data_IF_709419193448
#
_entry.id   IF_709419193448
#
_cell.length_a   1.000
_cell.length_b   1.000
_cell.length_c   1.000
_cell.angle_alpha   90.00
_cell.angle_beta   90.00
_cell.angle_gamma   90.00
#
_symmetry.space_group_name_H-M   'P 1'
#
loop_
_entity.id
_entity.type
_entity.pdbx_description
1 polymer ?
#
# COMPACT_ATOMS: atom_id res chain seq x y z
N UNK A 1 -41.50 26.62 -15.37
CA UNK A 1 -40.74 28.12 -15.16
C UNK A 1 -39.65 28.06 -15.07
N UNK A 2 -38.35 28.70 -15.60
CA UNK A 2 -36.76 28.28 -15.67
C UNK A 2 -36.23 28.99 -15.17
N UNK A 3 -35.50 28.15 -13.94
CA UNK A 3 -34.33 28.88 -13.66
C UNK A 3 -33.12 28.51 -13.81
N UNK A 4 -32.45 29.12 -14.64
CA UNK A 4 -30.96 29.20 -14.81
C UNK A 4 -29.89 29.14 -13.85
N UNK A 5 -29.17 28.35 -13.23
CA UNK A 5 -28.20 28.84 -12.33
C UNK A 5 -26.80 28.18 -13.07
N UNK A 6 -25.97 28.76 -13.32
CA UNK A 6 -24.73 29.06 -14.09
C UNK A 6 -23.37 27.86 -13.23
N UNK A 7 -22.37 28.12 -13.89
CA UNK A 7 -21.78 27.67 -13.75
C UNK A 7 -20.68 27.59 -12.35
N UNK A 8 -20.43 26.57 -11.87
CA UNK A 8 -19.38 26.07 -10.82
C UNK A 8 -18.11 25.36 -11.39
N UNK A 9 -16.84 26.20 -12.39
CA UNK A 9 -15.84 25.01 -12.39
C UNK A 9 -14.83 25.87 -11.91
N UNK A 10 -14.57 25.59 -10.43
CA UNK A 10 -13.45 26.26 -9.56
C UNK A 10 -13.23 25.33 -8.15
N UNK A 11 -12.49 24.60 -7.70
CA UNK A 11 -10.91 24.64 -8.09
C UNK A 11 -10.05 24.33 -7.20
N UNK A 12 -8.76 23.77 -6.83
CA UNK A 12 -7.90 23.76 -6.22
C UNK A 12 -7.79 25.16 -5.50
N UNK A 13 -7.33 24.82 -4.02
CA UNK A 13 -7.37 26.11 -3.08
C UNK A 13 -6.43 25.43 -1.56
N UNK A 14 -5.53 26.66 -1.16
CA UNK A 14 -4.16 25.79 -0.50
C UNK A 14 -4.63 26.84 0.78
N UNK A 15 -4.36 25.68 1.86
CA UNK A 15 -4.18 26.69 3.60
C UNK A 15 -5.00 27.99 4.12
N UNK A 16 -5.59 27.13 4.92
CA UNK A 16 -5.24 27.81 6.44
C UNK A 16 -5.96 27.60 7.69
N UNK A 17 -6.26 26.98 8.95
CA UNK A 17 -6.41 27.64 10.09
C UNK A 17 -7.61 26.75 11.00
N UNK A 18 -6.90 26.18 12.66
CA UNK A 18 -7.57 25.72 13.34
C UNK A 18 -8.64 26.06 13.86
N UNK A 19 -9.12 24.83 13.89
CA UNK A 19 -10.54 24.66 14.58
C UNK A 19 -10.72 23.30 15.52
N UNK A 20 -10.75 22.86 16.57
CA UNK A 20 -11.10 21.47 17.28
C UNK A 20 -12.19 20.50 16.67
N UNK A 21 -11.65 19.13 16.75
CA UNK A 21 -12.04 17.89 17.66
C UNK A 21 -14.02 17.92 17.42
N UNK A 22 -14.35 16.91 16.44
CA UNK A 22 -15.51 16.02 16.81
C UNK A 22 -15.18 14.77 15.88
N UNK A 23 -15.33 13.28 16.51
CA UNK A 23 -14.91 12.29 15.85
C UNK A 23 -15.79 11.51 15.09
N UNK A 24 -15.63 10.62 14.02
CA UNK A 24 -15.88 9.76 13.54
C UNK A 24 -16.64 10.09 12.08
N UNK A 25 -16.28 10.32 10.92
CA UNK A 25 -16.71 10.09 10.17
C UNK A 25 -16.07 8.88 8.40
N UNK A 26 -16.64 8.47 7.70
CA UNK A 26 -16.66 7.56 6.84
C UNK A 26 -15.40 7.42 5.58
N UNK A 27 -15.07 6.45 5.30
CA UNK A 27 -14.35 6.10 3.55
C UNK A 27 -15.24 6.94 2.97
N UNK A 28 -15.24 7.41 2.28
CA UNK A 28 -16.00 7.58 0.74
C UNK A 28 -15.63 6.87 -0.04
N UNK A 29 -16.08 6.17 -1.11
CA UNK A 29 -15.26 5.59 -2.58
C UNK A 29 -16.29 5.60 -3.64
N UNK A 30 -17.50 6.36 -3.66
CA UNK A 30 -18.57 6.10 -4.96
C UNK A 30 -18.77 7.71 -4.90
N UNK A 31 -18.29 7.58 -6.26
CA UNK A 31 -18.37 8.88 -7.60
C UNK A 31 -20.00 8.89 -7.78
N UNK A 32 -20.91 7.99 -7.85
CA UNK A 32 -21.85 8.22 -7.95
C UNK A 32 -23.03 8.62 -6.88
N UNK A 33 -23.38 9.84 -6.51
CA UNK A 33 -24.42 10.08 -4.81
C UNK A 33 -26.19 9.88 -5.60
N UNK A 34 -26.35 8.46 -5.72
CA UNK A 34 -27.81 7.83 -5.65
C UNK A 34 -28.64 8.09 -4.26
N UNK A 35 -29.22 9.17 -4.30
CA UNK A 35 -30.00 9.44 -2.35
C UNK A 35 -31.00 8.57 -2.61
N UNK A 36 -31.06 7.51 -2.18
CA UNK A 36 -32.36 6.72 -1.86
C UNK A 36 -31.90 5.78 -0.41
N UNK A 37 -32.08 6.31 0.39
CA UNK A 37 -32.39 5.13 1.99
C UNK A 37 -33.92 5.18 2.07
N UNK A 38 -33.91 3.59 2.14
CA UNK A 38 -35.10 3.03 2.39
C UNK A 38 -34.91 1.42 3.08
N UNK A 39 -34.76 1.96 4.40
CA UNK A 39 -34.44 0.95 5.30
C UNK A 39 -35.83 -0.15 5.75
N UNK A 40 -35.64 -1.19 5.63
CA UNK A 40 -36.80 -2.39 6.48
C UNK A 40 -36.03 -3.79 6.80
N UNK A 41 -36.27 -3.74 7.90
CA UNK A 41 -35.53 -4.95 8.67
C UNK A 41 -36.76 -5.81 9.02
N UNK A 42 -36.45 -7.56 8.64
CA UNK A 42 -37.32 -8.25 9.66
C UNK A 42 -36.23 -9.27 9.74
N UNK A 43 -36.25 -9.51 11.31
CA UNK A 43 -35.10 -10.69 11.32
C UNK A 43 -36.06 -12.15 11.80
N UNK A 44 -35.27 -13.12 11.67
CA UNK A 44 -35.85 -14.68 11.69
C UNK A 44 -34.19 -15.83 11.80
N UNK A 45 -34.68 -16.18 13.01
CA UNK A 45 -33.12 -17.02 13.09
C UNK A 45 -33.35 -18.45 13.21
N UNK A 46 -32.11 -19.03 13.34
CA UNK A 46 -31.94 -20.71 13.38
C UNK A 46 -31.59 -21.02 12.24
N UNK A 47 -30.36 -22.20 11.98
CA UNK A 47 -29.77 -22.70 12.90
C UNK A 47 -28.10 -22.93 12.90
N UNK A 48 -27.78 -22.74 13.33
CA UNK A 48 -26.42 -23.17 13.96
C UNK A 48 -25.57 -24.47 12.76
N UNK A 49 -24.90 -24.13 11.70
CA UNK A 49 -23.84 -25.94 11.54
C UNK A 49 -22.63 -25.39 11.56
N UNK A 50 -21.75 -25.96 12.39
CA UNK A 50 -20.01 -25.66 12.57
C UNK A 50 -19.61 -26.02 10.93
N UNK A 51 -19.33 -24.41 10.81
CA UNK A 51 -18.34 -24.23 9.51
C UNK A 51 -16.88 -24.16 10.29
N UNK A 52 -16.07 -25.04 9.96
CA UNK A 52 -14.50 -25.02 10.15
C UNK A 52 -14.44 -23.40 9.06
N UNK A 53 -14.11 -22.55 9.77
CA UNK A 53 -13.42 -21.40 8.85
C UNK A 53 -12.01 -22.03 7.91
N UNK A 54 -12.51 -22.06 7.07
CA UNK A 54 -11.08 -22.10 6.14
C UNK A 54 -10.44 -20.76 6.24
N UNK A 55 -9.46 -20.40 6.81
CA UNK A 55 -8.54 -19.50 6.89
C UNK A 55 -8.31 -19.19 5.44
N UNK A 56 -8.53 -17.72 5.03
CA UNK A 56 -8.30 -17.13 3.67
C UNK A 56 -6.46 -17.74 3.52
N UNK A 57 -6.20 -17.87 2.12
CA UNK A 57 -4.68 -18.00 2.17
C UNK A 57 -4.15 -16.93 0.79
N UNK A 58 -3.77 -15.89 1.98
CA UNK A 58 -3.81 -14.52 1.44
C UNK A 58 -2.08 -14.39 0.98
N UNK A 59 -1.60 -15.46 1.33
CA UNK A 59 0.04 -15.40 0.90
C UNK A 59 0.54 -15.19 -0.39
N UNK A 60 -0.75 -15.50 -1.57
CA UNK A 60 -0.89 -15.36 -2.74
C UNK A 60 -1.00 -13.66 -3.17
N UNK A 61 -0.87 -12.95 -2.04
CA UNK A 61 -0.74 -11.53 -2.27
C UNK A 61 0.22 -10.90 -2.20
N UNK A 62 1.46 -11.27 -1.02
CA UNK A 62 2.71 -11.03 -0.70
C UNK A 62 3.38 -9.96 -1.57
N UNK A 63 3.33 -10.81 -2.96
CA UNK A 63 4.12 -10.14 -4.15
C UNK A 63 3.69 -8.93 -4.52
N UNK A 64 2.18 -8.59 -4.18
CA UNK A 64 1.28 -7.49 -4.72
C UNK A 64 1.53 -6.14 -3.48
N UNK A 65 1.27 -6.61 -2.09
CA UNK A 65 2.09 -5.92 -0.79
C UNK A 65 3.56 -5.40 -1.11
N UNK A 66 4.74 -6.46 -1.39
CA UNK A 66 6.17 -6.49 -1.53
C UNK A 66 6.13 -4.75 -2.78
N UNK A 67 5.38 -4.70 -3.62
CA UNK A 67 5.19 -3.91 -4.45
C UNK A 67 4.81 -2.54 -4.41
N UNK A 68 3.54 -2.83 -3.94
CA UNK A 68 2.56 -1.48 -3.30
C UNK A 68 3.80 -0.66 -1.84
N UNK A 69 4.46 -1.46 -1.55
CA UNK A 69 5.57 -0.87 -0.60
C UNK A 69 6.94 -0.32 -1.03
N UNK A 70 7.27 -1.17 -2.43
CA UNK A 70 8.00 -0.22 -2.89
C UNK A 70 7.53 1.01 -3.92
N UNK A 71 6.46 1.00 -3.76
CA UNK A 71 5.43 2.19 -5.16
C UNK A 71 6.34 3.76 -4.38
N UNK A 72 7.02 3.92 -5.43
CA UNK A 72 7.20 5.43 -5.52
C UNK A 72 7.08 6.55 -6.38
N UNK A 73 5.64 6.42 -6.62
CA UNK A 73 4.85 6.76 -7.93
C UNK A 73 4.72 8.18 -6.91
N UNK A 74 3.75 9.14 -7.96
CA UNK A 74 3.64 10.53 -6.86
C UNK A 74 1.64 10.53 -6.23
N UNK A 75 1.20 8.97 -6.58
CA UNK A 75 0.37 8.40 -5.54
C UNK A 75 0.37 6.65 -5.46
N UNK A 76 1.29 6.71 -4.14
CA UNK A 76 1.22 5.21 -4.20
C UNK A 76 0.19 4.81 -3.28
N UNK A 77 -0.25 3.27 -2.96
CA UNK A 77 -1.33 3.13 -1.74
C UNK A 77 -0.16 3.56 -0.68
N UNK A 78 -1.16 3.36 0.57
CA UNK A 78 -0.40 3.53 2.11
C UNK A 78 -1.06 2.50 3.13
N UNK A 79 -2.33 2.17 2.74
CA UNK A 79 -2.58 0.95 3.46
C UNK A 79 -3.69 -0.32 2.33
N UNK A 80 -3.75 -1.50 2.82
CA UNK A 80 -4.10 -2.46 2.66
C UNK A 80 -5.29 -3.14 3.40
N UNK A 81 -6.48 -4.09 3.11
CA UNK A 81 -7.14 -4.97 3.47
C UNK A 81 -7.82 -5.81 2.80
N UNK A 82 -7.71 -6.83 3.51
CA UNK A 82 -8.41 -8.51 3.00
C UNK A 82 -9.91 -8.32 3.51
N UNK A 83 -10.98 -9.11 2.26
CA UNK A 83 -12.16 -8.85 2.46
C UNK A 83 -12.75 -10.32 1.43
N UNK A 84 -13.71 -11.18 1.38
CA UNK A 84 -14.17 -11.65 0.61
C UNK A 84 -15.18 -10.95 0.08
N UNK A 85 -15.34 -10.33 -1.22
CA UNK A 85 -16.64 -9.43 -1.72
C UNK A 85 -17.49 -10.23 -1.65
N UNK A 86 -16.96 -11.53 -2.54
CA UNK A 86 -18.49 -12.92 -3.37
C UNK A 86 -18.71 -13.69 -2.69
N UNK A 87 -18.09 -13.90 -1.57
CA UNK A 87 -18.41 -14.80 -0.41
C UNK A 87 -18.34 -16.55 -0.53
N UNK A 88 -17.21 -16.55 -1.20
CA UNK A 88 -16.44 -17.79 -1.90
C UNK A 88 -15.94 -18.79 -0.61
N UNK A 89 -15.19 -17.82 0.33
CA UNK A 89 -13.92 -17.86 1.18
C UNK A 89 -12.78 -17.80 0.88
N UNK A 90 -12.44 -17.15 -0.06
CA UNK A 90 -11.32 -16.02 -0.51
C UNK A 90 -11.28 -15.01 -0.26
N UNK A 91 -10.50 -14.61 0.21
CA UNK A 91 -10.32 -12.94 0.20
C UNK A 91 -9.80 -12.12 -0.65
N UNK A 92 -10.42 -11.14 -1.54
CA UNK A 92 -9.56 -10.05 -2.04
C UNK A 92 -8.63 -9.31 -1.08
N UNK A 93 -7.79 -8.74 -2.15
CA UNK A 93 -7.14 -7.53 -1.14
C UNK A 93 -7.23 -6.15 -2.14
N UNK A 94 -7.87 -5.42 -1.21
CA UNK A 94 -7.84 -3.83 -0.99
C UNK A 94 -6.83 -3.01 -0.88
N UNK A 95 -6.08 -2.34 -1.65
CA UNK A 95 -5.34 -1.42 -1.37
C UNK A 95 -5.96 0.18 -1.48
N UNK A 96 -5.42 1.21 -0.71
CA UNK A 96 -6.07 2.41 -0.42
C UNK A 96 -5.06 3.21 0.09
N UNK A 97 -5.37 4.44 0.09
CA UNK A 97 -4.31 5.76 0.17
C UNK A 97 -5.21 6.69 1.19
N UNK A 98 -4.03 7.01 2.48
CA UNK A 98 -4.93 7.76 3.31
C UNK A 98 -4.34 9.21 3.03
N UNK A 99 -5.12 9.64 3.46
CA UNK A 99 -5.31 11.22 3.18
C UNK A 99 -5.27 11.99 4.62
N UNK A 100 -4.17 12.33 4.71
CA UNK A 100 -3.74 13.63 6.59
C UNK A 100 -4.91 14.82 6.43
N UNK A 101 -5.52 15.21 5.06
CA UNK A 101 -6.45 16.40 5.42
C UNK A 101 -7.38 16.10 5.74
N UNK A 102 -7.98 14.66 5.77
CA UNK A 102 -9.27 14.37 6.10
C UNK A 102 -9.07 12.99 6.91
N UNK A 103 -8.24 12.58 6.87
CA UNK A 103 -7.93 11.73 8.05
C UNK A 103 -8.77 10.44 7.72
N UNK A 104 -8.88 10.16 6.16
CA UNK A 104 -9.77 8.85 5.51
C UNK A 104 -8.38 8.24 5.16
N UNK A 105 -9.09 6.74 4.44
CA UNK A 105 -8.47 5.82 3.56
C UNK A 105 -9.59 5.86 2.54
N UNK A 106 -8.53 6.00 1.29
CA UNK A 106 -9.64 6.28 0.38
C UNK A 106 -9.50 4.70 -0.72
N UNK A 107 -9.85 4.51 -1.37
CA UNK A 107 -10.04 3.06 -2.37
C UNK A 107 -9.05 3.37 -3.51
N UNK A 108 -7.90 2.64 -3.65
CA UNK A 108 -7.03 2.71 -4.72
C UNK A 108 -7.45 1.41 -5.47
N UNK A 109 -6.62 0.34 -5.27
CA UNK A 109 -7.13 -1.11 -6.34
C UNK A 109 -7.26 -2.10 -5.61
N UNK A 110 -7.92 -2.71 -6.69
CA UNK A 110 -8.51 -4.04 -5.98
C UNK A 110 -7.76 -5.29 -6.47
N UNK A 111 -7.28 -6.55 -6.04
CA UNK A 111 -6.51 -7.56 -6.48
C UNK A 111 -7.87 -9.00 -6.32
N UNK A 112 -7.21 -9.49 -6.93
CA UNK A 112 -8.11 -11.01 -6.76
C UNK A 112 -7.38 -12.23 -7.12
N UNK A 113 -7.74 -13.40 -6.49
CA UNK A 113 -7.37 -14.74 -6.87
C UNK A 113 -7.71 -15.01 -8.47
N UNK A 114 -6.63 -15.90 -9.26
CA UNK A 114 -6.83 -16.05 -10.43
C UNK A 114 -5.86 -17.12 -10.46
N UNK A 115 -6.26 -18.60 -10.29
CA UNK A 115 -5.40 -19.72 -9.83
C UNK A 115 -4.32 -20.00 -9.29
N UNK A 116 -4.51 -19.31 -7.97
CA UNK A 116 -3.42 -19.16 -7.24
C UNK A 116 -2.52 -18.18 -7.24
N UNK A 117 -3.34 -16.89 -8.15
CA UNK A 117 -2.01 -15.92 -8.77
C UNK A 117 -2.95 -14.79 -8.07
N UNK A 118 -2.03 -13.62 -7.38
CA UNK A 118 -2.93 -12.10 -7.30
C UNK A 118 -3.07 -11.59 -9.16
N UNK A 119 -4.00 -11.02 -9.14
CA UNK A 119 -4.38 -10.35 -10.22
C UNK A 119 -4.81 -9.37 -9.77
N UNK A 120 -4.85 -8.09 -10.94
CA UNK A 120 -5.24 -6.68 -10.60
C UNK A 120 -6.40 -6.67 -11.25
N UNK A 121 -7.59 -6.25 -11.04
CA UNK A 121 -9.05 -6.13 -11.09
C UNK A 121 -9.57 -4.33 -11.46
N UNK A 122 -9.34 -3.28 -10.96
CA UNK A 122 -9.66 -2.33 -10.39
C UNK A 122 -8.70 -1.12 -9.69
N UNK A 123 -8.85 0.45 -9.98
CA UNK A 123 -8.68 0.74 -9.50
C UNK A 123 -8.94 2.43 -9.32
N UNK A 124 -9.24 3.26 -8.26
CA UNK A 124 -9.33 4.49 -8.88
C UNK A 124 -7.82 6.13 -9.00
N UNK A 125 -8.02 6.10 -9.86
CA UNK A 125 -6.77 6.94 -10.37
C UNK A 125 -6.77 8.21 -11.25
N UNK A 126 -6.11 8.98 -11.16
CA UNK A 126 -6.34 10.84 -11.70
C UNK A 126 -4.60 10.69 -11.88
N UNK A 127 -4.56 10.94 -13.19
CA UNK A 127 -3.24 11.07 -14.04
C UNK A 127 -2.83 12.94 -13.35
N UNK A 128 -1.63 12.87 -13.31
CA UNK A 128 -0.77 14.40 -12.91
C UNK A 128 -0.99 15.08 -14.13
N UNK A 129 -1.10 14.42 -15.38
CA UNK A 129 -1.34 15.32 -16.75
C UNK A 129 -2.05 14.22 -17.74
N UNK A 130 -2.19 15.00 -18.39
CA UNK A 130 -2.91 14.56 -19.51
C UNK A 130 -4.95 14.63 -19.45
N UNK A 131 -4.84 14.46 -18.29
CA UNK A 131 -6.65 14.15 -17.80
C UNK A 131 -6.99 12.91 -17.73
N UNK A 132 -6.58 11.97 -17.73
CA UNK A 132 -6.69 10.72 -18.03
C UNK A 132 -7.24 10.06 -16.19
N UNK A 133 -8.40 9.75 -15.96
CA UNK A 133 -9.33 8.83 -14.50
C UNK A 133 -9.74 7.25 -15.09
N UNK A 134 -9.70 7.11 -14.02
CA UNK A 134 -10.03 5.59 -13.57
C UNK A 134 -11.21 5.75 -12.55
N UNK A 135 -11.86 4.71 -12.16
CA UNK A 135 -12.39 4.55 -10.83
C UNK A 135 -13.65 3.26 -11.49
N UNK A 136 -13.97 2.58 -9.80
CA UNK A 136 -14.78 1.95 -10.19
C UNK A 136 -15.68 1.39 -8.93
N UNK A 137 -16.97 0.74 -9.59
CA UNK A 137 -17.95 0.70 -8.90
C UNK A 137 -18.01 -0.79 -8.44
N UNK A 138 -18.10 -1.19 -7.06
CA UNK A 138 -17.59 -2.65 -6.58
C UNK A 138 -19.11 -2.95 -6.06
N UNK A 139 -19.61 -4.33 -5.92
CA UNK A 139 -20.78 -4.46 -5.30
C UNK A 139 -20.47 -6.03 -4.52
N UNK A 140 -21.23 -6.02 -3.25
CA UNK A 140 -21.18 -7.13 -2.59
C UNK A 140 -21.60 -8.47 -3.02
N UNK A 141 -21.51 -9.26 -4.36
CA UNK A 141 -21.35 -9.97 -4.46
C UNK A 141 -20.29 -10.31 -5.73
N UNK A 142 -19.52 -9.51 -5.95
CA UNK A 142 -18.49 -9.92 -6.33
C UNK A 142 -18.22 -9.10 -7.72
N UNK A 143 -19.09 -8.56 -8.37
CA UNK A 143 -19.43 -7.72 -9.17
C UNK A 143 -18.89 -6.64 -9.08
N UNK A 144 -17.94 -6.37 -10.48
CA UNK A 144 -16.89 -4.63 -10.93
C UNK A 144 -17.29 -4.05 -11.98
N UNK A 145 -17.67 -3.05 -11.61
CA UNK A 145 -17.92 -2.11 -12.88
C UNK A 145 -16.45 -1.16 -13.34
N UNK A 146 -15.74 -1.49 -13.93
CA UNK A 146 -14.58 -0.53 -13.77
C UNK A 146 -14.95 0.80 -15.02
N UNK A 147 -14.50 2.00 -15.06
CA UNK A 147 -14.78 3.00 -15.90
C UNK A 147 -13.29 3.57 -16.02
N UNK A 148 -13.44 4.19 -17.47
CA UNK A 148 -11.69 5.02 -17.74
C UNK A 148 -12.35 5.74 -18.66
N UNK A 149 -11.53 7.05 -18.70
CA UNK A 149 -12.01 8.54 -19.39
C UNK A 149 -11.23 9.48 -19.53
N UNK A 150 -11.24 10.05 -20.10
CA UNK A 150 -9.80 11.38 -20.29
C UNK A 150 -10.99 12.71 -19.27
N UNK A 151 -10.67 13.30 -18.60
CA UNK A 151 -11.26 14.63 -17.93
C UNK A 151 -12.19 15.96 -19.28
N UNK A 152 -11.84 15.88 -20.33
CA UNK A 152 -12.61 16.66 -21.78
C UNK A 152 -13.43 15.62 -22.54
N UNK A 153 -13.59 14.47 -22.16
CA UNK A 153 -14.75 13.12 -23.00
C UNK A 153 -15.63 13.73 -22.04
N UNK A 154 -16.44 12.84 -23.48
CA UNK A 154 -18.00 12.75 -22.95
C UNK A 154 -18.50 11.60 -22.78
N UNK A 155 -17.51 11.04 -22.36
CA UNK A 155 -18.10 9.27 -22.37
C UNK A 155 -17.06 8.72 -21.54
N UNK A 156 -16.97 7.67 -20.61
CA UNK A 156 -16.71 6.41 -20.25
C UNK A 156 -16.50 5.41 -20.50
N UNK A 157 -15.34 4.61 -21.00
CA UNK A 157 -15.32 2.97 -21.07
C UNK A 157 -15.34 2.60 -19.99
N UNK A 158 -16.36 2.12 -19.73
CA UNK A 158 -16.97 1.30 -18.76
C UNK A 158 -16.95 -0.49 -19.35
N UNK A 159 -16.68 -1.33 -18.10
CA UNK A 159 -16.60 -2.63 -18.16
C UNK A 159 -17.07 -3.38 -17.04
N UNK A 160 -18.18 -4.37 -17.29
CA UNK A 160 -18.86 -5.21 -15.92
C UNK A 160 -18.18 -6.44 -15.62
N UNK A 161 -17.64 -7.23 -14.85
CA UNK A 161 -16.18 -8.21 -14.24
C UNK A 161 -17.37 -8.92 -13.34
N UNK A 162 -17.82 -10.31 -12.96
CA UNK A 162 -17.60 -10.82 -12.20
C UNK A 162 -16.42 -11.57 -11.68
N UNK A 163 -16.57 -11.99 -10.68
CA UNK A 163 -15.69 -12.38 -10.11
C UNK A 163 -16.29 -14.26 -10.31
N UNK A 164 -15.15 -15.10 -10.42
CA UNK A 164 -15.28 -16.46 -10.62
C UNK A 164 -15.05 -17.11 -8.88
N UNK A 165 -16.64 -17.43 -8.20
CA UNK A 165 -16.42 -18.23 -7.14
C UNK A 165 -15.63 -19.49 -7.11
N UNK A 166 -14.77 -20.16 -7.86
CA UNK A 166 -13.51 -20.91 -8.11
C UNK A 166 -12.41 -20.26 -7.79
N UNK A 167 -12.43 -19.02 -7.66
CA UNK A 167 -11.05 -18.01 -8.28
C UNK A 167 -10.37 -18.47 -8.90
N UNK A 168 -10.77 -19.35 -10.06
CA UNK A 168 -10.31 -19.10 -11.46
C UNK A 168 -10.52 -17.68 -12.18
N UNK A 169 -10.68 -16.70 -11.63
CA UNK A 169 -10.66 -15.16 -12.76
C UNK A 169 -11.88 -14.68 -12.09
N UNK A 170 -11.96 -13.88 -13.77
CA UNK A 170 -13.00 -13.16 -14.15
C UNK A 170 -13.61 -13.54 -15.06
N UNK A 171 -15.44 -13.48 -15.49
CA UNK A 171 -15.66 -13.13 -16.30
C UNK A 171 -16.33 -11.60 -16.88
N UNK A 172 -15.80 -11.67 -18.01
CA UNK A 172 -16.08 -9.94 -18.51
C UNK A 172 -17.74 -10.26 -19.33
N UNK A 173 -18.51 -9.35 -18.19
CA UNK A 173 -19.79 -9.66 -18.45
C UNK A 173 -20.51 -8.64 -19.62
N UNK A 174 -19.84 -7.60 -19.49
CA UNK A 174 -20.33 -6.57 -20.58
C UNK A 174 -19.15 -5.31 -20.84
N UNK A 175 -19.30 -4.69 -21.60
CA UNK A 175 -18.53 -3.23 -22.19
C UNK A 175 -19.71 -2.46 -22.91
N UNK A 176 -19.47 -0.82 -22.07
CA UNK A 176 -20.35 0.13 -22.44
C UNK A 176 -19.76 1.59 -22.61
N UNK A 177 -20.16 2.09 -23.44
CA UNK A 177 -19.74 3.77 -23.38
C UNK A 177 -20.98 4.36 -22.77
N UNK A 178 -20.47 5.06 -21.25
CA UNK A 178 -21.47 5.52 -20.64
C UNK A 178 -21.25 6.67 -20.26
N UNK A 179 -22.00 7.86 -21.07
CA UNK A 179 -22.25 9.06 -20.72
C UNK A 179 -21.52 9.94 -19.94
N UNK A 180 -21.07 10.93 -19.59
CA UNK A 180 -20.47 11.95 -18.49
C UNK A 180 -21.53 12.83 -18.48
N UNK A 181 -22.62 13.05 -17.28
CA UNK A 181 -23.63 13.76 -16.96
C UNK A 181 -24.09 13.51 -15.44
N UNK A 182 -25.09 14.20 -15.03
CA UNK A 182 -25.72 13.82 -13.96
C UNK A 182 -26.86 13.58 -14.15
N UNK A 183 -27.76 12.78 -15.19
CA UNK A 183 -28.70 12.05 -15.35
C UNK A 183 -28.58 10.80 -15.96
N UNK A 184 -27.35 9.78 -15.71
CA UNK A 184 -27.05 9.25 -16.25
C UNK A 184 -26.87 7.77 -14.97
N UNK A 185 -27.96 6.96 -14.89
CA UNK A 185 -27.85 5.70 -14.16
C UNK A 185 -27.18 4.45 -14.90
N UNK A 186 -26.01 4.12 -14.28
CA UNK A 186 -25.42 3.00 -14.60
C UNK A 186 -26.07 1.44 -14.52
N UNK A 187 -27.18 1.49 -13.83
CA UNK A 187 -28.06 0.16 -14.24
C UNK A 187 -28.87 0.33 -15.79
N UNK A 188 -28.90 1.33 -16.47
CA UNK A 188 -29.90 1.42 -17.30
C UNK A 188 -28.44 1.06 -18.73
N UNK A 189 -27.33 0.82 -18.00
CA UNK A 189 -26.41 0.04 -19.22
C UNK A 189 -25.95 -1.32 -18.42
N UNK A 190 -25.79 -1.38 -17.27
CA UNK A 190 -25.58 -3.16 -16.68
C UNK A 190 -26.25 -3.94 -15.90
N UNK A 191 -26.32 -4.86 -15.61
CA UNK A 191 -27.53 -5.00 -14.81
C UNK A 191 -26.74 -5.25 -12.95
N UNK A 192 -27.07 -4.25 -12.90
CA UNK A 192 -26.92 -3.72 -11.26
C UNK A 192 -28.26 -3.35 -10.55
N UNK A 193 -29.63 -3.54 -11.00
CA UNK A 193 -30.39 -3.27 -10.09
C UNK A 193 -30.99 -4.03 -9.28
N UNK A 194 -30.83 -3.76 -8.13
CA UNK A 194 -31.10 -4.25 -6.82
C UNK A 194 -29.81 -4.96 -6.07
N UNK A 195 -28.60 -4.58 -6.94
CA UNK A 195 -27.30 -5.26 -6.15
C UNK A 195 -26.64 -4.17 -5.26
N UNK A 196 -26.51 -4.86 -3.72
CA UNK A 196 -25.66 -3.54 -3.00
C UNK A 196 -24.05 -3.14 -3.45
N UNK A 197 -23.99 -2.01 -3.29
CA UNK A 197 -22.64 -0.92 -3.62
C UNK A 197 -21.94 -1.39 -2.19
N UNK A 198 -20.38 -2.43 -2.09
CA UNK A 198 -19.70 -2.14 -1.20
C UNK A 198 -19.53 -1.05 -0.36
N UNK A 199 -19.44 -1.84 0.98
CA UNK A 199 -19.08 -0.53 1.97
C UNK A 199 -17.90 -0.53 2.50
N UNK A 200 -17.03 0.40 2.05
CA UNK A 200 -15.10 0.27 2.30
C UNK A 200 -14.91 0.54 4.03
N UNK A 201 -16.02 1.16 4.42
CA UNK A 201 -16.03 1.21 6.06
C UNK A 201 -16.01 0.15 7.05
N UNK A 202 -16.23 -0.84 6.02
CA UNK A 202 -15.86 -2.25 7.11
C UNK A 202 -14.72 -2.90 6.95
N UNK A 203 -13.88 -2.23 5.99
CA UNK A 203 -12.63 -2.74 5.49
C UNK A 203 -11.97 -2.15 6.70
N UNK A 204 -10.70 -3.48 7.55
CA UNK A 204 -10.46 -3.68 8.48
C UNK A 204 -8.82 -3.62 8.17
N UNK A 205 -8.67 -1.88 7.66
CA UNK A 205 -7.27 -1.27 7.17
C UNK A 205 -5.94 -1.55 7.53
N UNK A 206 -5.40 -1.70 7.14
CA UNK A 206 -3.79 -2.24 8.00
C UNK A 206 -2.76 -0.99 7.13
N UNK A 207 -2.19 -0.38 7.93
CA UNK A 207 -1.06 0.08 7.06
C UNK A 207 0.04 -0.39 6.13
N UNK A 208 -0.06 -0.23 5.12
CA UNK A 208 1.14 -0.65 3.66
C UNK A 208 2.13 -0.08 4.63
N UNK A 209 3.02 -0.45 5.92
CA UNK A 209 3.64 0.11 6.15
C UNK A 209 4.92 -0.70 5.65
N UNK A 210 6.32 0.32 5.15
CA UNK A 210 7.52 -0.56 4.97
C UNK A 210 7.66 -0.84 5.93
N UNK A 211 7.71 -1.95 6.20
CA UNK A 211 8.31 -2.95 7.23
C UNK A 211 9.43 -1.62 7.84
N UNK A 212 8.40 -0.92 8.96
CA UNK A 212 8.90 -0.85 10.61
C UNK A 212 8.51 -2.17 11.56
N UNK A 213 9.34 -2.87 10.68
CA UNK A 213 9.36 -4.46 11.62
C UNK A 213 9.46 -4.19 12.79
N UNK A 214 8.19 -4.33 13.56
CA UNK A 214 8.33 -4.60 14.84
C UNK A 214 9.89 -4.29 15.81
N UNK A 215 9.81 -3.87 16.25
CA UNK A 215 10.70 -3.39 17.50
C UNK A 215 12.02 -3.60 17.49
N UNK A 216 12.67 -3.87 15.92
CA UNK A 216 13.95 -4.73 15.85
C UNK A 216 14.33 -4.65 15.04
N UNK A 217 14.07 -3.94 13.48
CA UNK A 217 14.94 -3.53 12.20
C UNK A 217 15.08 -2.15 12.20
N UNK A 218 15.98 -2.02 11.25
CA UNK A 218 16.05 -0.81 10.92
C UNK A 218 15.77 0.58 10.25
N UNK A 219 15.07 1.56 10.45
CA UNK A 219 14.62 2.85 10.00
C UNK A 219 15.66 3.39 9.17
N UNK A 220 15.45 3.23 8.10
CA UNK A 220 16.63 3.57 6.42
C UNK A 220 16.18 5.10 6.52
N UNK A 221 14.75 5.59 7.09
CA UNK A 221 14.42 7.07 6.54
C UNK A 221 15.45 8.12 8.24
N UNK A 222 15.29 6.96 8.99
CA UNK A 222 15.86 7.51 10.54
C UNK A 222 17.85 7.75 9.91
N UNK A 223 18.11 6.69 9.50
CA UNK A 223 19.35 6.91 9.16
C UNK A 223 20.06 7.84 8.23
N UNK A 224 19.47 8.13 6.76
CA UNK A 224 19.40 8.98 6.03
C UNK A 224 19.36 10.54 6.47
N UNK A 225 18.24 10.91 7.63
CA UNK A 225 18.58 11.81 8.09
C UNK A 225 19.22 12.45 9.09
N UNK A 226 20.49 11.22 9.19
CA UNK A 226 21.56 11.33 10.32
C UNK A 226 21.50 11.21 11.56
N UNK A 227 20.36 10.48 12.13
CA UNK A 227 19.34 9.56 13.58
C UNK A 227 20.27 8.50 13.10
N UNK A 228 20.58 7.70 14.31
CA UNK A 228 21.27 6.09 14.00
C UNK A 228 20.96 5.07 15.04
N UNK A 229 20.01 6.09 15.66
CA UNK A 229 19.78 5.13 17.05
C UNK A 229 19.11 3.83 16.58
N UNK A 230 18.21 3.29 15.44
CA UNK A 230 17.86 2.18 14.91
C UNK A 230 18.63 1.28 14.96
N UNK A 231 20.35 1.88 14.95
CA UNK A 231 21.24 1.20 14.74
C UNK A 231 21.77 0.03 15.80
N UNK A 232 21.08 0.51 16.96
CA UNK A 232 21.39 0.74 18.49
C UNK A 232 21.32 -1.18 18.71
N UNK A 233 22.80 -1.47 19.28
CA UNK A 233 22.40 -3.09 19.97
C UNK A 233 24.13 -3.91 19.40
N UNK A 234 24.20 -5.38 19.85
CA UNK A 234 25.27 -5.44 19.37
C UNK A 234 25.13 -6.45 17.55
N UNK A 235 25.89 -6.75 17.00
CA UNK A 235 26.17 -6.90 15.64
C UNK A 235 27.03 -7.88 15.35
N UNK A 236 26.85 -9.30 15.10
CA UNK A 236 27.93 -10.08 15.25
C UNK A 236 28.08 -11.01 13.68
N UNK A 237 29.21 -11.45 12.96
CA UNK A 237 28.95 -12.23 11.72
C UNK A 237 29.66 -13.53 12.16
N UNK A 238 29.92 -14.55 11.07
CA UNK A 238 29.80 -15.61 11.17
C UNK A 238 31.26 -15.66 11.45
N UNK A 239 32.00 -14.87 11.79
CA UNK A 239 33.69 -15.28 12.51
C UNK A 239 33.75 -15.05 14.07
N UNK A 240 32.66 -14.53 14.51
CA UNK A 240 32.19 -13.80 16.03
C UNK A 240 33.01 -12.71 16.14
N UNK A 241 33.68 -11.63 15.31
CA UNK A 241 33.67 -10.55 15.04
C UNK A 241 32.28 -9.37 16.03
N UNK A 242 32.22 -8.81 16.75
CA UNK A 242 31.77 -7.80 17.28
C UNK A 242 31.15 -6.27 16.53
N UNK A 243 30.07 -5.62 16.46
CA UNK A 243 30.03 -4.54 16.74
C UNK A 243 29.21 -3.93 18.08
N UNK A 244 29.32 -2.86 18.75
CA UNK A 244 27.84 -2.10 19.65
C UNK A 244 27.79 -1.04 19.18
N UNK A 245 26.87 -0.39 18.66
CA UNK A 245 25.61 0.77 18.76
C UNK A 245 25.67 1.12 20.28
N UNK A 246 25.53 2.12 20.15
CA UNK A 246 24.93 2.79 21.35
C UNK A 246 23.67 3.33 21.13
N UNK A 247 22.93 3.55 21.74
CA UNK A 247 21.29 4.18 22.37
C UNK A 247 21.18 5.40 21.62
N UNK A 248 22.93 6.14 21.92
CA UNK A 248 23.09 7.67 21.08
C UNK A 248 23.36 7.36 19.80
N UNK A 249 23.34 6.32 19.06
CA UNK A 249 24.06 5.99 17.43
C UNK A 249 25.40 6.04 17.18
N UNK A 250 25.84 5.69 18.28
CA UNK A 250 27.80 5.54 18.32
C UNK A 250 28.48 4.85 17.84
N UNK A 251 29.13 3.91 17.05
CA UNK A 251 29.98 2.86 17.18
C UNK A 251 30.83 2.70 18.20
N UNK A 252 30.69 2.10 18.71
CA UNK A 252 32.31 2.08 20.30
C UNK A 252 32.66 3.41 20.61
N UNK A 253 31.86 4.29 20.99
CA UNK A 253 32.54 5.20 20.91
C UNK A 253 32.94 6.37 19.46
N UNK A 254 32.58 5.87 18.16
CA UNK A 254 33.35 6.84 16.76
C UNK A 254 32.10 7.13 16.68
N UNK A 255 32.26 8.42 16.06
CA UNK A 255 31.24 9.40 15.21
C UNK A 255 30.24 8.42 13.56
N UNK A 256 29.51 8.11 13.80
CA UNK A 256 29.10 8.07 12.32
C UNK A 256 28.37 9.31 11.68
N UNK A 257 28.48 9.27 10.37
CA UNK A 257 27.97 10.44 9.27
C UNK A 257 28.35 9.60 8.06
N UNK A 258 27.68 10.86 7.21
CA UNK A 258 27.40 11.11 6.04
C UNK A 258 26.81 9.73 5.30
N UNK A 259 25.30 9.59 5.34
CA UNK A 259 24.86 8.76 5.04
C UNK A 259 24.31 9.00 3.61
N UNK A 260 24.49 7.74 2.72
CA UNK A 260 24.38 8.04 1.19
C UNK A 260 23.70 6.61 0.65
N UNK A 261 22.52 6.94 0.00
CA UNK A 261 21.81 5.60 -0.35
C UNK A 261 22.09 5.37 -1.82
N UNK A 262 22.24 3.93 -2.20
CA UNK A 262 22.60 3.44 -3.57
C UNK A 262 21.42 3.40 -3.99
N UNK A 263 21.52 3.38 -5.83
CA UNK A 263 20.77 3.10 -6.26
C UNK A 263 19.94 1.50 -6.28
N UNK A 264 20.78 0.88 -5.34
CA UNK A 264 19.88 -0.69 -5.19
C UNK A 264 19.89 -0.94 -3.50
N UNK A 265 19.26 0.10 -3.11
CA UNK A 265 18.50 0.50 -1.79
C UNK A 265 19.30 0.02 -0.37
N UNK A 266 21.13 -0.06 -0.75
CA UNK A 266 22.07 0.04 0.34
C UNK A 266 22.60 1.29 0.73
N UNK A 267 22.64 1.55 1.80
CA UNK A 267 23.44 2.84 2.70
C UNK A 267 24.76 2.26 3.09
N UNK A 268 25.49 3.06 2.54
CA UNK A 268 26.71 3.46 3.26
C UNK A 268 27.27 4.82 4.05
N UNK A 269 27.58 4.27 5.28
CA UNK A 269 27.78 5.24 6.15
C UNK A 269 29.30 5.50 6.48
N UNK A 270 29.86 6.54 7.49
CA UNK A 270 31.51 6.51 7.46
C UNK A 270 31.13 7.08 8.94
N UNK A 271 32.66 5.89 9.42
CA UNK A 271 32.99 5.82 10.59
C UNK A 271 34.32 6.56 11.38
N UNK A 272 34.13 7.46 11.91
CA UNK A 272 35.91 7.90 12.73
C UNK A 272 35.66 8.54 13.54
N UNK A 273 36.64 8.68 14.53
CA UNK A 273 37.19 9.31 15.80
C UNK A 273 36.24 10.10 16.38
N UNK A 274 35.57 10.20 17.31
CA UNK A 274 34.95 11.35 17.84
C UNK A 274 35.35 12.91 18.19
N UNK A 275 37.23 12.38 18.29
CA UNK A 275 37.56 13.79 18.46
C UNK A 275 38.21 14.26 16.96
N UNK A 276 38.13 13.92 16.19
CA UNK A 276 38.01 14.13 14.64
C UNK A 276 39.91 13.69 14.06
N UNK A 277 40.58 12.61 14.88
CA UNK A 277 41.50 12.20 14.40
C UNK A 277 41.38 11.65 13.10
N UNK A 278 42.45 11.72 12.14
CA UNK A 278 42.44 10.85 10.55
C UNK A 278 42.39 9.82 10.65
N UNK A 279 41.58 9.12 9.82
CA UNK A 279 40.90 7.58 9.80
C UNK A 279 39.92 7.11 10.05
N UNK A 280 39.81 5.80 9.78
CA UNK A 280 37.96 5.96 9.72
C UNK A 280 37.90 4.43 8.99
N UNK A 281 36.74 3.95 8.82
CA UNK A 281 35.95 2.88 8.05
C UNK A 281 34.76 3.49 7.52
N UNK A 282 34.13 2.73 6.11
CA UNK A 282 32.55 3.28 6.56
C UNK A 282 31.94 1.16 6.40
N UNK A 283 30.60 2.11 6.44
CA UNK A 283 29.72 0.66 6.96
C UNK A 283 28.80 0.84 6.05
N UNK A 284 28.41 -0.58 5.32
CA UNK A 284 27.45 -0.66 4.06
C UNK A 284 26.21 -1.20 5.04
N UNK A 285 25.36 -0.43 4.90
CA UNK A 285 23.71 -1.45 5.46
C UNK A 285 23.14 -1.53 4.39
N UNK A 286 22.61 -3.03 4.69
CA UNK A 286 21.81 -3.66 3.75
C UNK A 286 20.50 -4.08 4.75
N UNK A 287 19.38 -3.27 4.09
CA UNK A 287 18.29 -3.57 4.45
C UNK A 287 17.81 -4.98 4.16
N UNK A 288 16.75 -5.45 5.01
CA UNK A 288 16.17 -6.97 4.94
C UNK A 288 15.29 -6.65 3.44
N UNK A 289 15.32 -7.48 2.90
CA UNK A 289 15.72 -7.79 0.80
C UNK A 289 16.61 -7.42 0.17
N UNK A 290 17.04 -6.46 0.69
CA UNK A 290 18.43 -5.72 -0.47
C UNK A 290 19.28 -6.86 -0.59
N UNK A 291 19.46 -6.85 -1.99
CA UNK A 291 21.14 -7.83 -2.18
C UNK A 291 22.35 -7.31 -2.58
N UNK A 292 23.54 -8.01 -1.88
CA UNK A 292 24.71 -7.06 -2.26
C UNK A 292 25.07 -7.15 -4.15
N UNK A 293 25.20 -5.90 -4.57
CA UNK A 293 25.00 -6.19 -6.09
C UNK A 293 26.29 -6.62 -7.34
N UNK A 294 27.00 -6.72 -6.02
CA UNK A 294 28.44 -7.56 -6.06
C UNK A 294 28.61 -9.09 -6.47
N UNK A 295 27.45 -9.94 -5.79
CA UNK A 295 27.39 -10.93 -5.11
C UNK A 295 27.04 -10.79 -3.96
N UNK A 296 25.92 -11.97 -3.51
CA UNK A 296 25.27 -11.98 -2.28
C UNK A 296 24.91 -13.32 -1.60
N UNK A 297 26.30 -13.79 -0.86
CA UNK A 297 25.85 -15.15 0.03
C UNK A 297 25.30 -15.10 1.15
N UNK A 298 25.00 -13.56 1.45
CA UNK A 298 24.04 -13.62 3.16
C UNK A 298 22.68 -13.73 2.99
N UNK A 299 22.49 -14.18 4.31
CA UNK A 299 20.48 -14.32 4.78
C UNK A 299 19.94 -12.76 4.18
N UNK A 300 19.54 -12.89 3.29
CA UNK A 300 18.52 -11.63 2.74
C UNK A 300 17.32 -11.50 3.55
N UNK A 301 16.77 -12.18 4.15
CA UNK A 301 15.66 -12.32 4.75
C UNK A 301 15.70 -11.28 6.48
N UNK A 302 16.97 -10.74 6.75
CA UNK A 302 17.86 -10.31 7.74
C UNK A 302 18.35 -9.17 7.23
N UNK A 303 18.18 -8.18 8.28
CA UNK A 303 18.86 -6.31 7.69
C UNK A 303 20.66 -6.98 8.00
N UNK A 304 21.68 -6.72 7.25
CA UNK A 304 22.97 -6.93 7.40
C UNK A 304 23.89 -6.11 7.41
N UNK A 305 24.91 -6.13 8.02
CA UNK A 305 25.77 -5.05 7.99
C UNK A 305 26.93 -5.30 7.28
N UNK A 306 28.27 -4.59 6.61
CA UNK A 306 29.57 -5.00 6.36
C UNK A 306 30.38 -3.85 6.37
N UNK A 307 31.39 -3.57 7.34
CA UNK A 307 32.43 -3.22 7.41
C UNK A 307 33.73 -3.45 6.67
N UNK A 308 34.40 -2.12 6.17
CA UNK A 308 35.35 -1.75 5.49
C UNK A 308 36.19 -0.39 4.70
N UNK A 309 36.66 -0.50 3.91
CA UNK A 309 37.12 0.55 3.14
C UNK A 309 36.74 0.54 1.83
N UNK A 310 36.59 -1.15 1.04
CA UNK A 310 35.91 -1.32 0.04
C UNK A 310 34.78 -2.31 -0.08
N UNK A 311 33.58 -2.72 -0.65
CA UNK A 311 32.94 -2.85 -0.38
C UNK A 311 32.70 -3.98 -2.36
N UNK A 312 32.78 -5.23 -2.05
CA UNK A 312 33.21 -5.90 -3.02
C UNK A 312 31.95 -7.21 -3.10
N UNK A 313 32.16 -8.28 -3.56
CA UNK A 313 31.76 -9.80 -3.50
C UNK A 313 32.19 -10.60 -1.78
N UNK A 314 31.43 -10.70 -1.05
CA UNK A 314 31.98 -11.25 0.26
C UNK A 314 31.39 -13.03 0.60
N UNK A 315 32.02 -13.12 1.16
CA UNK A 315 31.34 -14.77 1.80
C UNK A 315 30.45 -14.49 2.85
N UNK A 316 29.59 -15.12 3.23
CA UNK A 316 28.70 -15.24 4.29
C UNK A 316 28.81 -14.84 5.40
N UNK A 317 30.05 -15.37 5.89
CA UNK A 317 30.35 -15.06 7.30
C UNK A 317 31.53 -13.49 7.79
N UNK A 318 31.46 -12.80 6.69
CA UNK A 318 31.95 -11.78 6.21
C UNK A 318 30.44 -10.77 7.08
N UNK A 319 28.87 -10.82 6.71
CA UNK A 319 28.25 -10.12 7.32
C UNK A 319 28.03 -10.13 8.38
N UNK A 320 27.64 -9.16 9.13
CA UNK A 320 27.26 -9.08 10.23
C UNK A 320 25.95 -8.89 10.62
N UNK A 321 24.89 -9.36 11.84
CA UNK A 321 23.72 -9.44 12.09
C UNK A 321 23.70 -9.41 13.32
N UNK A 322 22.46 -8.57 13.87
CA UNK A 322 22.38 -7.96 15.21
C UNK A 322 21.79 -9.70 16.44
N UNK A 323 22.63 -9.81 17.35
CA UNK A 323 22.19 -10.46 17.93
C UNK A 323 20.93 -10.42 18.98
#
# INVERSE_FOLDING_TARGET
MKKIALLGMMGLSILFGCSKKDSNQAATGSWYISSNESSSSTSSSSQTESNEKTTSDNSIYDIVLEKLRNDTSDTPATHYAYYDIDGNGQDELFSGRYWESTGTIEFAALYYDNNGVADYLAQSYVASAGGYREAANIYTDGTVITAKWMSTGTQMEDTQYKLRADNSGVDVIKNANVPIGRDVELSDYFDIKGKKEFDFSILDWQPLASEQTSSGDLNIDQILNGDYTSLAGTWKNGRGQTFEFSDEGMLEGMNISSPRESSYGTVTLACGAANGAPGGFAIEVYPTGVKNPKGDHSDSSQTRLIAGQQFIDFPAEAYYYRE
#
